data_IF_554101147423
#
_entry.id   IF_554101147423
#
_cell.length_a   1.000
_cell.length_b   1.000
_cell.length_c   1.000
_cell.angle_alpha   90.00
_cell.angle_beta   90.00
_cell.angle_gamma   90.00
#
_symmetry.space_group_name_H-M   'P 1'
#
loop_
_entity.id
_entity.type
_entity.pdbx_description
1 polymer ?
#
# COMPACT_ATOMS: atom_id res chain seq x y z
N UNK A 1 -53.40 -53.97 14.06
CA UNK A 1 -53.48 -53.24 13.00
C UNK A 1 -51.98 -51.80 13.42
N UNK A 2 -50.38 -52.10 14.53
CA UNK A 2 -49.82 -51.11 14.85
C UNK A 2 -48.40 -51.07 14.59
N UNK A 3 -48.66 -52.55 14.14
CA UNK A 3 -47.08 -52.89 13.62
C UNK A 3 -46.56 -52.51 12.15
N UNK A 4 -47.24 -52.09 11.26
CA UNK A 4 -46.36 -51.67 10.42
C UNK A 4 -46.68 -50.02 9.91
N UNK A 5 -46.84 -49.07 10.58
CA UNK A 5 -46.13 -47.80 11.04
C UNK A 5 -45.28 -47.98 11.48
N UNK A 6 -44.54 -48.89 12.42
CA UNK A 6 -43.47 -48.82 13.26
C UNK A 6 -42.01 -48.72 12.21
N UNK A 7 -42.40 -49.50 11.44
CA UNK A 7 -41.14 -49.85 10.18
C UNK A 7 -40.95 -48.85 8.84
N UNK A 8 -42.14 -48.26 9.00
CA UNK A 8 -41.91 -46.67 8.11
C UNK A 8 -41.13 -45.00 8.66
N UNK A 9 -41.70 -45.23 10.35
CA UNK A 9 -40.88 -44.33 11.12
C UNK A 9 -39.27 -44.32 11.08
N UNK A 10 -38.96 -45.10 11.44
CA UNK A 10 -37.43 -45.39 11.78
C UNK A 10 -36.50 -45.03 10.44
N UNK A 11 -36.88 -45.47 9.18
CA UNK A 11 -35.89 -45.00 8.18
C UNK A 11 -36.33 -43.35 7.71
N UNK A 12 -37.29 -43.13 7.74
CA UNK A 12 -37.66 -41.79 7.69
C UNK A 12 -37.01 -40.67 8.48
N UNK A 13 -36.90 -40.68 10.30
CA UNK A 13 -36.35 -40.28 10.76
C UNK A 13 -34.61 -40.01 10.57
N UNK A 14 -34.27 -41.14 10.37
CA UNK A 14 -32.70 -41.36 9.62
C UNK A 14 -32.66 -40.85 8.64
N UNK A 15 -33.32 -40.76 7.41
CA UNK A 15 -33.11 -39.59 6.43
C UNK A 15 -32.97 -38.46 6.56
N UNK A 16 -34.14 -37.90 7.42
CA UNK A 16 -34.00 -36.73 8.25
C UNK A 16 -33.01 -35.88 9.28
N UNK A 17 -32.45 -36.52 9.70
CA UNK A 17 -31.46 -36.32 10.54
C UNK A 17 -30.45 -36.27 9.61
N UNK A 18 -30.03 -37.37 8.22
CA UNK A 18 -28.68 -37.51 7.27
C UNK A 18 -29.05 -35.75 6.83
N UNK A 19 -30.36 -35.76 6.21
CA UNK A 19 -30.33 -34.43 5.98
C UNK A 19 -30.38 -33.13 6.61
N UNK A 20 -30.85 -32.99 8.06
CA UNK A 20 -30.05 -32.20 8.96
C UNK A 20 -28.67 -31.94 9.17
N UNK A 21 -27.83 -33.14 8.95
CA UNK A 21 -26.51 -33.13 9.28
C UNK A 21 -25.96 -32.85 8.06
N UNK A 22 -26.14 -33.20 6.45
CA UNK A 22 -25.73 -32.91 5.22
C UNK A 22 -26.52 -31.15 5.48
N UNK A 23 -27.51 -30.51 5.63
CA UNK A 23 -27.07 -29.09 5.44
C UNK A 23 -26.65 -28.27 6.29
N UNK A 24 -26.81 -28.45 8.06
CA UNK A 24 -25.65 -27.92 8.94
C UNK A 24 -24.20 -28.01 8.32
N UNK A 25 -23.82 -29.17 7.64
CA UNK A 25 -22.28 -29.44 7.16
C UNK A 25 -22.43 -28.33 5.53
N UNK A 26 -23.40 -28.17 4.96
CA UNK A 26 -23.36 -27.21 3.88
C UNK A 26 -23.93 -25.63 4.88
N UNK A 27 -24.24 -25.25 5.49
CA UNK A 27 -24.38 -24.29 6.22
C UNK A 27 -23.34 -23.78 6.49
N UNK A 28 -22.11 -24.93 7.00
CA UNK A 28 -20.80 -24.67 7.45
C UNK A 28 -19.77 -24.31 5.90
N UNK A 29 -20.15 -24.59 4.93
CA UNK A 29 -19.34 -24.57 3.89
C UNK A 29 -19.45 -22.91 3.43
N UNK A 30 -19.82 -21.97 4.51
CA UNK A 30 -19.92 -20.96 4.24
C UNK A 30 -17.97 -20.44 3.85
N UNK A 31 -17.70 -19.89 1.96
CA UNK A 31 -16.58 -19.59 1.91
C UNK A 31 -15.89 -18.35 2.55
N UNK A 32 -15.20 -18.71 3.49
CA UNK A 32 -14.64 -16.98 4.32
C UNK A 32 -13.85 -17.00 2.93
N UNK A 33 -14.52 -15.89 1.37
CA UNK A 33 -13.41 -15.34 1.02
C UNK A 33 -12.70 -14.97 2.20
N UNK A 34 -11.55 -15.14 2.16
CA UNK A 34 -10.29 -14.51 2.57
C UNK A 34 -10.02 -13.53 1.48
N UNK A 35 -10.60 -12.45 1.89
CA UNK A 35 -10.08 -10.87 1.24
C UNK A 35 -8.57 -10.92 1.55
N UNK A 36 -8.20 -11.55 0.72
CA UNK A 36 -6.42 -11.18 0.95
C UNK A 36 -5.88 -10.36 0.69
N UNK A 37 -5.15 -9.78 0.91
CA UNK A 37 -4.30 -7.96 0.24
C UNK A 37 -3.97 -8.48 -0.91
N UNK A 38 -4.58 -7.54 -2.11
CA UNK A 38 -4.57 -7.38 -3.40
C UNK A 38 -3.14 -6.45 -3.76
N UNK A 39 -2.04 -6.87 -3.76
CA UNK A 39 -0.71 -5.68 -3.90
C UNK A 39 -0.97 -5.17 -5.11
N UNK A 40 -1.73 -5.83 -6.17
CA UNK A 40 -1.67 -5.04 -7.57
C UNK A 40 -2.61 -4.24 -7.62
N UNK A 41 -3.62 -3.76 -6.79
CA UNK A 41 -4.62 -2.84 -6.60
C UNK A 41 -3.60 -1.87 -5.31
N UNK A 42 -2.88 -1.84 -4.78
CA UNK A 42 -2.51 -1.27 -3.75
C UNK A 42 -1.11 -0.31 -4.45
N UNK A 43 -0.48 -0.94 -5.63
CA UNK A 43 0.27 -0.41 -6.68
C UNK A 43 0.14 0.49 -7.20
N UNK A 44 -1.44 0.86 -7.48
CA UNK A 44 -2.10 1.86 -8.59
C UNK A 44 -2.25 3.11 -7.57
N UNK A 45 -1.84 3.12 -6.00
CA UNK A 45 -1.94 4.25 -5.26
C UNK A 45 -0.62 4.86 -4.35
N UNK A 46 0.29 3.95 -4.47
CA UNK A 46 1.79 4.04 -4.43
C UNK A 46 2.98 4.58 -5.51
N UNK A 47 3.56 5.48 -5.35
CA UNK A 47 4.28 6.41 -6.05
C UNK A 47 5.90 6.15 -5.66
N UNK A 48 7.09 5.85 -6.50
CA UNK A 48 8.31 6.63 -6.40
C UNK A 48 8.48 8.22 -6.36
N UNK A 49 8.97 8.67 -5.04
CA UNK A 49 9.10 10.36 -4.85
C UNK A 49 10.64 10.38 -5.61
N UNK A 50 10.39 11.35 -6.31
CA UNK A 50 11.89 11.82 -6.48
C UNK A 50 11.86 13.57 -5.87
N UNK A 51 13.05 13.88 -5.21
CA UNK A 51 13.27 15.17 -4.80
C UNK A 51 14.55 16.25 -4.71
N UNK A 52 14.84 16.38 -5.71
CA UNK A 52 16.37 16.99 -6.19
C UNK A 52 16.65 15.59 -6.01
N UNK A 53 18.17 15.78 -5.04
CA UNK A 53 18.84 14.06 -5.79
C UNK A 53 18.39 13.06 -4.67
N UNK A 54 17.24 13.31 -3.71
CA UNK A 54 16.47 12.52 -2.82
C UNK A 54 15.78 11.44 -3.51
N UNK A 55 15.58 9.93 -2.67
CA UNK A 55 14.56 8.88 -3.52
C UNK A 55 13.78 8.48 -2.09
N UNK A 56 12.34 8.22 -2.56
CA UNK A 56 11.56 7.66 -1.74
C UNK A 56 10.60 7.22 -1.96
N UNK A 57 9.26 6.75 -1.71
CA UNK A 57 7.98 6.48 -1.67
C UNK A 57 7.19 7.42 -1.14
N UNK A 58 5.94 7.29 -1.37
CA UNK A 58 4.75 7.91 -1.54
C UNK A 58 3.14 7.25 -1.56
N UNK A 59 2.08 7.72 -1.18
CA UNK A 59 0.98 6.91 -1.52
C UNK A 59 0.16 7.92 -1.43
N UNK A 60 -1.02 7.42 -2.03
CA UNK A 60 -1.99 8.41 -2.17
C UNK A 60 -3.23 8.54 -1.13
N UNK A 61 -3.72 9.26 -0.39
CA UNK A 61 -4.98 9.37 0.83
C UNK A 61 -5.58 10.21 0.33
N UNK A 62 -6.10 10.98 -1.07
CA UNK A 62 -7.17 11.52 -1.92
C UNK A 62 -6.84 10.97 -3.23
N UNK A 63 -8.27 11.74 -4.04
CA UNK A 63 -7.72 11.60 -5.35
C UNK A 63 -6.30 12.16 -6.24
N UNK A 64 -5.81 13.67 -5.83
CA UNK A 64 -4.34 14.10 -6.22
C UNK A 64 -3.77 14.16 -4.69
N UNK A 65 -4.05 13.76 -3.65
CA UNK A 65 -3.18 13.70 -2.46
C UNK A 65 -2.68 12.92 -2.55
N UNK A 66 -1.01 13.06 -1.65
CA UNK A 66 0.23 11.89 -1.85
C UNK A 66 1.05 12.55 -0.49
N UNK A 67 1.12 11.50 0.66
CA UNK A 67 2.11 11.70 1.55
C UNK A 67 3.51 11.09 1.48
N UNK A 68 4.23 11.59 1.86
CA UNK A 68 5.57 11.21 1.90
C UNK A 68 6.13 11.89 3.09
N UNK A 69 7.05 10.90 3.88
CA UNK A 69 8.18 11.52 4.36
C UNK A 69 8.74 12.91 4.42
N UNK A 70 9.07 13.98 5.15
CA UNK A 70 9.33 15.15 5.34
C UNK A 70 11.12 15.29 4.92
N UNK A 71 11.78 13.96 5.02
CA UNK A 71 13.39 14.16 4.77
C UNK A 71 13.23 13.60 3.37
N UNK A 72 12.60 12.94 2.73
CA UNK A 72 12.30 12.35 1.45
C UNK A 72 12.22 13.66 0.55
N UNK A 73 12.08 14.82 1.05
CA UNK A 73 11.94 15.95 0.22
C UNK A 73 13.61 17.23 0.59
N UNK A 74 13.71 17.02 -0.20
CA UNK A 74 15.48 17.52 -0.06
C UNK A 74 15.23 18.97 -1.29
N UNK A 75 14.54 18.59 -1.81
CA UNK A 75 13.98 20.70 -2.81
C UNK A 75 12.53 20.46 -2.92
N UNK A 76 11.70 21.50 -2.13
CA UNK A 76 10.45 21.43 -2.50
C UNK A 76 10.12 21.90 -3.59
N UNK A 77 10.96 22.85 -4.41
CA UNK A 77 10.92 22.77 -5.78
C UNK A 77 10.78 22.11 -7.11
N UNK A 78 11.32 20.67 -6.34
CA UNK A 78 11.74 20.01 -7.75
C UNK A 78 11.02 18.58 -6.81
N UNK A 79 9.81 18.46 -7.10
CA UNK A 79 9.24 17.00 -6.60
C UNK A 79 8.44 16.21 -8.05
N UNK A 80 8.75 15.11 -8.01
CA UNK A 80 8.14 14.34 -8.94
C UNK A 80 8.03 13.20 -8.63
N UNK A 81 6.32 12.33 -8.76
CA UNK A 81 6.28 11.49 -8.28
C UNK A 81 6.26 10.33 -10.08
N UNK A 82 6.09 9.11 -9.67
CA UNK A 82 6.47 8.32 -10.63
C UNK A 82 5.14 7.12 -10.67
N UNK A 83 3.83 6.75 -11.08
CA UNK A 83 3.26 5.98 -11.01
C UNK A 83 3.56 4.45 -11.81
N UNK A 84 2.92 3.01 -11.15
CA UNK A 84 3.35 1.88 -11.39
C UNK A 84 3.02 2.07 -13.10
N UNK A 85 2.82 2.51 -13.70
CA UNK A 85 3.29 2.41 -15.54
C UNK A 85 4.32 2.71 -15.30
N UNK A 86 4.99 3.90 -14.68
CA UNK A 86 6.32 4.89 -15.12
C UNK A 86 5.56 6.06 -15.55
N UNK A 87 4.22 6.46 -15.69
CA UNK A 87 3.85 7.84 -15.70
C UNK A 87 4.51 9.10 -14.49
N UNK A 88 5.26 9.63 -15.19
CA UNK A 88 5.47 11.02 -14.19
C UNK A 88 4.80 12.10 -14.20
N UNK A 89 4.79 12.41 -12.97
CA UNK A 89 4.00 13.70 -12.62
C UNK A 89 4.69 14.86 -11.27
N UNK A 90 4.69 16.05 -11.98
CA UNK A 90 4.79 17.02 -11.06
C UNK A 90 4.30 17.45 -9.74
N UNK A 91 5.24 17.26 -8.73
CA UNK A 91 3.96 17.67 -7.25
C UNK A 91 4.60 18.78 -6.83
N UNK A 92 3.42 19.23 -5.39
CA UNK A 92 3.87 20.54 -5.05
C UNK A 92 3.74 20.02 -3.55
N UNK A 93 4.42 20.68 -2.89
CA UNK A 93 4.14 20.57 -1.33
C UNK A 93 3.38 21.41 -0.90
N UNK A 94 1.61 20.66 -0.42
CA UNK A 94 0.75 21.30 0.51
C UNK A 94 1.51 21.62 1.97
N UNK A 95 2.54 20.86 2.92
CA UNK A 95 2.64 20.77 3.49
C UNK A 95 3.41 19.81 4.12
N UNK A 96 5.04 20.48 4.08
CA UNK A 96 5.88 19.92 4.71
C UNK A 96 6.36 20.16 6.47
N UNK A 97 6.03 19.16 7.56
CA UNK A 97 6.46 19.13 8.55
C UNK A 97 7.68 18.21 8.83
N UNK A 98 9.02 18.61 9.42
CA UNK A 98 10.17 18.53 9.45
C UNK A 98 10.07 17.60 10.75
N UNK A 99 9.22 18.14 11.80
CA UNK A 99 9.80 17.38 13.49
C UNK A 99 8.36 16.11 13.09
N UNK A 100 7.12 16.30 12.80
CA UNK A 100 6.39 15.27 12.38
C UNK A 100 6.99 13.84 11.36
N UNK A 101 8.45 14.14 10.74
CA UNK A 101 8.75 13.67 9.57
C UNK A 101 7.49 13.17 8.27
N UNK A 102 6.54 14.18 8.31
CA UNK A 102 5.51 13.85 6.95
C UNK A 102 5.64 15.38 6.18
N UNK A 103 5.34 14.87 4.65
CA UNK A 103 5.05 15.94 3.61
C UNK A 103 3.79 15.41 2.68
N UNK A 104 3.21 16.40 2.77
CA UNK A 104 1.59 16.33 1.97
C UNK A 104 2.02 17.19 0.56
N UNK A 105 1.73 16.01 -0.61
CA UNK A 105 2.48 16.70 -1.43
C UNK A 105 0.36 16.60 -2.07
N UNK A 106 0.41 18.25 -3.60
CA UNK A 106 -0.46 17.61 -4.45
C UNK A 106 -0.34 17.58 -5.83
N UNK A 107 -0.92 16.77 -6.29
CA UNK A 107 -0.82 16.73 -8.07
C UNK A 107 -1.77 17.73 -8.41
N UNK A 108 -1.39 18.03 -10.00
CA UNK A 108 -2.81 19.04 -10.67
C UNK A 108 -2.78 18.56 -11.72
N UNK A 109 -4.09 18.15 -12.20
CA UNK A 109 -5.29 17.72 -13.27
C UNK A 109 -4.66 15.89 -13.09
N UNK A 110 -4.54 15.13 -12.68
CA UNK A 110 -4.55 13.76 -12.42
C UNK A 110 -5.23 13.52 -10.77
N UNK A 111 -5.97 12.61 -11.10
CA UNK A 111 -6.59 11.75 -10.04
C UNK A 111 -5.84 10.38 -10.08
N UNK A 112 -5.73 9.66 -8.72
CA UNK A 112 -5.58 8.70 -8.41
C UNK A 112 -6.59 7.70 -7.54
N UNK A 113 -6.46 6.34 -7.49
CA UNK A 113 -6.71 5.41 -6.95
C UNK A 113 -6.21 5.89 -5.46
N UNK A 114 -6.51 5.57 -3.98
CA UNK A 114 -5.71 6.11 -2.96
C UNK A 114 -6.37 5.28 -2.19
N UNK A 115 -5.46 5.39 -0.40
CA UNK A 115 -5.38 4.18 0.36
C UNK A 115 -6.30 4.53 1.30
N UNK A 116 -7.09 3.85 1.59
CA UNK A 116 -8.34 4.44 2.98
C UNK A 116 -7.05 4.07 4.34
N UNK A 117 -8.06 4.91 5.14
CA UNK A 117 -7.15 4.69 6.65
C UNK A 117 -7.47 3.59 7.52
N UNK A 118 -7.05 2.46 8.06
CA UNK A 118 -7.45 1.76 8.88
C UNK A 118 -7.52 2.40 10.47
N UNK A 119 -8.87 1.60 10.94
CA UNK A 119 -8.98 2.05 12.89
C UNK A 119 -7.56 0.79 13.54
N UNK A 120 -6.49 1.78 14.20
CA UNK A 120 -5.93 1.75 15.08
C UNK A 120 -5.98 0.50 16.08
N UNK A 121 -7.70 0.98 17.02
CA UNK A 121 -7.78 0.13 17.99
C UNK A 121 -7.73 -1.18 17.56
N UNK A 122 -7.85 -1.86 16.09
CA UNK A 122 -8.59 -2.75 16.14
C UNK A 122 -6.86 -3.59 15.97
N UNK A 123 -6.00 -2.96 15.54
CA UNK A 123 -4.35 -3.56 15.50
C UNK A 123 -4.31 -4.17 16.87
N UNK A 124 -3.21 -5.52 16.29
CA UNK A 124 -2.98 -6.07 17.21
C UNK A 124 -1.34 -6.35 16.95
N UNK A 125 -0.39 -6.41 18.25
CA UNK A 125 1.18 -7.37 17.77
C UNK A 125 0.81 -8.79 17.56
N UNK A 126 1.89 -9.01 16.37
CA UNK A 126 1.49 -10.28 15.41
C UNK A 126 0.60 -9.96 14.26
N UNK A 127 -0.60 -9.56 14.17
CA UNK A 127 -0.99 -9.30 13.33
C UNK A 127 0.15 -9.13 11.56
N UNK A 128 -0.13 -9.90 10.83
CA UNK A 128 0.46 -9.48 9.32
C UNK A 128 0.35 -8.12 8.46
N UNK A 129 1.61 -7.04 8.27
CA UNK A 129 1.59 -6.43 7.46
C UNK A 129 2.19 -6.57 6.27
N UNK A 130 1.44 -5.44 5.17
CA UNK A 130 2.74 -5.26 3.94
C UNK A 130 3.42 -3.73 3.91
N UNK A 131 4.33 -3.60 3.57
CA UNK A 131 4.99 -2.57 2.68
C UNK A 131 5.09 -2.56 1.27
N UNK A 132 5.17 -1.42 0.79
CA UNK A 132 5.28 -1.35 -0.55
C UNK A 132 6.30 0.17 -0.46
N UNK A 133 7.35 0.33 -1.77
CA UNK A 133 8.24 1.03 -1.90
C UNK A 133 9.46 0.94 -2.82
N UNK A 134 9.95 1.69 -2.87
CA UNK A 134 10.91 2.06 -4.02
C UNK A 134 12.89 1.42 -3.40
N UNK A 135 13.08 0.58 -2.54
CA UNK A 135 14.15 0.41 -1.87
C UNK A 135 15.25 0.19 -3.03
N UNK A 136 15.90 1.13 -2.80
CA UNK A 136 17.59 1.14 -3.51
C UNK A 136 17.30 1.64 -5.27
N UNK A 137 15.89 2.16 -5.53
CA UNK A 137 15.54 2.07 -6.59
C UNK A 137 14.59 1.32 -7.48
N UNK A 138 14.61 -0.06 -6.69
CA UNK A 138 13.59 -0.99 -7.17
C UNK A 138 12.37 -0.88 -6.75
N UNK A 139 12.00 -0.30 -7.87
CA UNK A 139 10.10 0.79 -7.39
C UNK A 139 9.32 -0.55 -7.36
N UNK A 140 8.12 -0.59 -6.40
CA UNK A 140 7.11 -1.39 -6.10
C UNK A 140 7.72 -2.91 -5.26
N UNK A 141 8.35 -2.46 -4.43
CA UNK A 141 8.89 -3.93 -3.62
C UNK A 141 7.70 -4.26 -2.96
N UNK A 142 7.20 -6.01 -2.82
CA UNK A 142 6.06 -5.46 -1.79
C UNK A 142 7.36 -6.64 -0.53
N UNK A 143 7.51 -5.89 0.68
CA UNK A 143 7.74 -6.72 1.93
C UNK A 143 6.21 -7.20 2.95
N UNK A 144 6.41 -8.04 3.14
CA UNK A 144 5.69 -8.53 4.55
C UNK A 144 6.65 -9.04 5.44
N UNK A 145 5.53 -8.49 6.72
CA UNK A 145 6.10 -8.89 8.17
C UNK A 145 4.78 -8.73 9.20
N UNK A 146 5.33 -8.56 10.63
CA UNK A 146 4.53 -8.27 11.18
C UNK A 146 4.66 -6.95 12.46
N UNK A 147 3.36 -6.63 13.12
CA UNK A 147 3.27 -6.00 14.20
C UNK A 147 4.38 -6.65 15.21
N UNK A 148 5.04 -5.70 15.46
CA UNK A 148 6.29 -5.97 16.97
C UNK A 148 5.88 -5.19 17.82
N UNK A 149 5.68 -3.79 17.70
CA UNK A 149 4.76 -3.18 18.94
C UNK A 149 3.98 -2.16 18.17
N UNK A 150 2.33 -2.00 19.00
CA UNK A 150 1.66 -1.01 18.45
C UNK A 150 2.36 0.11 18.87
N UNK A 151 2.84 0.70 19.70
CA UNK A 151 3.42 1.71 20.22
C UNK A 151 4.79 1.33 20.90
N UNK A 152 6.02 2.67 19.91
CA UNK A 152 7.56 2.71 20.82
C UNK A 152 7.45 3.97 20.75
N UNK A 153 7.78 4.50 21.82
CA UNK A 153 7.80 6.06 22.24
C UNK A 153 9.46 6.53 21.60
N UNK A 154 9.65 6.72 21.15
CA UNK A 154 10.98 6.85 20.94
C UNK A 154 10.88 9.18 19.87
N UNK A 155 12.28 9.61 20.75
CA UNK A 155 11.88 10.96 21.78
C UNK A 155 10.68 11.52 21.00
N UNK A 156 10.01 11.32 22.66
CA UNK A 156 8.52 11.86 22.84
C UNK A 156 7.34 11.57 21.78
N UNK A 157 8.01 10.77 20.61
CA UNK A 157 6.96 10.33 19.52
C UNK A 157 6.14 8.98 19.49
N UNK A 158 5.13 8.46 19.31
CA UNK A 158 5.09 7.34 19.25
C UNK A 158 4.76 6.74 17.73
N UNK A 159 5.40 5.58 17.41
CA UNK A 159 5.50 4.73 16.53
C UNK A 159 5.19 3.43 16.37
N UNK A 160 4.79 2.93 15.23
CA UNK A 160 4.48 1.21 15.02
C UNK A 160 5.47 0.60 14.76
N UNK A 161 6.28 -0.67 15.77
CA UNK A 161 7.31 -1.20 15.14
C UNK A 161 7.00 -2.54 14.56
N UNK A 162 7.63 -2.90 13.83
CA UNK A 162 7.33 -3.82 12.94
C UNK A 162 8.67 -4.41 12.33
N UNK A 163 8.50 -6.17 12.12
CA UNK A 163 9.47 -6.83 11.68
C UNK A 163 10.02 -6.79 10.12
N UNK A 164 9.44 -6.45 9.60
CA UNK A 164 9.25 -6.34 7.86
C UNK A 164 10.43 -5.28 7.69
N UNK A 165 11.51 -5.90 6.28
CA UNK A 165 13.33 -4.96 6.17
C UNK A 165 12.09 -3.81 5.64
N UNK A 166 12.66 -2.99 6.28
CA UNK A 166 12.66 -1.21 5.86
C UNK A 166 14.13 -0.90 5.34
N UNK A 167 14.32 -0.67 3.99
CA UNK A 167 15.65 0.01 3.93
C UNK A 167 15.66 1.53 2.90
N UNK A 168 16.48 2.24 2.66
CA UNK A 168 16.47 3.51 1.94
C UNK A 168 15.73 2.79 0.75
N UNK A 169 14.80 3.84 0.34
CA UNK A 169 13.70 3.83 -0.62
C UNK A 169 12.63 3.50 -0.17
N UNK A 170 11.85 3.05 1.29
CA UNK A 170 10.77 2.45 1.67
C UNK A 170 10.36 3.61 2.49
N UNK A 171 11.05 4.66 2.93
CA UNK A 171 10.89 5.99 3.47
C UNK A 171 9.80 6.37 2.61
N UNK A 172 8.52 6.65 3.62
CA UNK A 172 7.20 7.58 2.63
C UNK A 172 6.22 6.38 2.01
N UNK A 173 6.78 4.92 2.54
CA UNK A 173 5.75 3.97 1.61
C UNK A 173 4.96 3.71 2.86
N UNK A 174 3.79 3.05 2.16
CA UNK A 174 2.38 2.67 3.19
C UNK A 174 2.89 1.77 4.37
N UNK A 175 2.51 1.58 5.33
CA UNK A 175 1.93 0.43 6.47
C UNK A 175 0.96 -0.27 6.01
N UNK A 176 0.72 -1.61 5.50
CA UNK A 176 -0.51 -1.69 5.26
C UNK A 176 -1.49 -3.54 5.69
N UNK A 177 -2.38 -2.99 6.41
CA UNK A 177 -2.99 -4.68 7.20
C UNK A 177 -3.57 -5.46 5.70
N UNK A 178 -4.19 -6.46 6.01
CA UNK A 178 -4.19 -7.71 5.73
C UNK A 178 -5.43 -7.00 4.27
N UNK A 179 -6.20 -6.25 4.89
CA UNK A 179 -7.36 -5.45 4.07
C UNK A 179 -7.11 -4.60 2.88
N UNK A 180 -5.46 -4.16 3.04
CA UNK A 180 -4.87 -2.92 2.15
C UNK A 180 -5.39 -1.95 2.37
N UNK A 181 -5.53 -1.70 3.80
CA UNK A 181 -5.81 -0.10 4.78
C UNK A 181 -4.43 0.19 4.94
N UNK A 182 -4.19 1.71 5.42
CA UNK A 182 -3.43 2.19 6.04
C UNK A 182 -2.92 1.64 7.63
N UNK A 183 -2.05 1.81 8.20
CA UNK A 183 -1.40 1.20 9.60
C UNK A 183 -0.99 2.32 9.58
N UNK A 184 0.37 3.58 8.94
CA UNK A 184 1.00 4.27 9.03
C UNK A 184 2.08 4.83 7.62
N UNK A 185 2.85 5.38 7.93
CA UNK A 185 4.13 5.55 6.88
C UNK A 185 5.26 5.18 7.45
N UNK A 186 6.37 4.47 7.27
CA UNK A 186 7.05 3.63 7.29
C UNK A 186 8.57 5.22 7.01
N UNK A 187 9.36 5.37 7.89
CA UNK A 187 10.14 5.89 8.09
C UNK A 187 11.14 5.90 8.35
N UNK A 188 11.71 4.95 9.45
CA UNK A 188 13.02 4.84 10.57
C UNK A 188 13.39 3.35 9.80
N UNK A 189 14.82 2.99 9.55
CA UNK A 189 15.11 1.80 10.00
C UNK A 189 15.76 2.12 11.51
N UNK A 190 15.96 1.31 12.24
CA UNK A 190 17.35 1.62 13.30
C UNK A 190 18.54 0.87 13.15
N UNK A 191 19.10 1.84 12.84
CA UNK A 191 20.82 1.50 11.45
C UNK A 191 21.64 0.50 12.59
N UNK A 192 21.31 0.28 13.57
CA UNK A 192 22.12 -0.88 14.54
C UNK A 192 21.35 -2.27 14.70
N UNK A 193 19.97 -2.35 14.11
CA UNK A 193 19.62 -3.54 13.96
C UNK A 193 18.97 -3.75 13.48
N UNK A 194 18.84 -5.34 12.54
CA UNK A 194 18.48 -5.93 12.00
C UNK A 194 16.95 -6.17 12.15
N UNK A 195 15.96 -6.25 11.52
CA UNK A 195 14.15 -6.68 11.58
C UNK A 195 14.04 -5.87 12.52
N UNK A 196 14.27 -4.41 12.57
CA UNK A 196 13.32 -3.39 13.54
C UNK A 196 12.86 -2.15 12.28
N UNK A 197 12.03 -1.98 11.89
CA UNK A 197 11.22 -0.60 11.23
C UNK A 197 9.88 -0.28 12.12
N UNK A 198 10.27 0.94 11.64
CA UNK A 198 9.37 2.09 12.36
C UNK A 198 8.41 2.79 11.16
N UNK A 199 7.34 3.01 11.64
CA UNK A 199 6.49 3.88 11.21
C UNK A 199 5.20 4.83 11.64
N UNK A 200 5.15 5.68 11.44
CA UNK A 200 4.65 7.07 11.70
C UNK A 200 3.26 6.43 11.90
N UNK A 201 1.98 6.38 12.73
CA UNK A 201 1.03 5.92 12.78
C UNK A 201 -0.20 6.58 12.17
N UNK A 202 -1.05 6.07 11.79
CA UNK A 202 -2.23 7.14 10.89
C UNK A 202 -2.80 8.01 11.53
N UNK A 203 -2.89 7.98 12.81
CA UNK A 203 -3.49 9.42 13.95
C UNK A 203 -2.70 10.66 13.66
N UNK A 204 -1.13 10.49 13.58
CA UNK A 204 -0.32 11.46 13.64
C UNK A 204 -0.26 12.27 12.29
N UNK A 205 -1.01 11.29 10.82
CA UNK A 205 -0.72 11.79 9.65
C UNK A 205 -2.38 12.54 9.62
N UNK A 206 -3.32 12.14 10.26
CA UNK A 206 -4.13 12.88 10.68
C UNK A 206 -4.30 14.34 11.45
N UNK A 207 -3.63 13.72 12.75
CA UNK A 207 -3.36 15.13 12.96
C UNK A 207 -2.76 15.93 12.01
N UNK A 208 -1.97 16.03 11.75
CA UNK A 208 -1.28 17.09 10.61
C UNK A 208 -2.15 17.32 9.43
N UNK A 209 -2.97 16.34 8.86
CA UNK A 209 -4.11 16.84 7.89
C UNK A 209 -4.91 18.04 8.52
N UNK A 210 -5.43 17.53 9.76
CA UNK A 210 -6.54 18.53 10.53
C UNK A 210 -5.49 20.00 10.97
N UNK A 211 -4.08 19.94 11.01
CA UNK A 211 -3.66 21.05 11.03
C UNK A 211 -3.31 22.02 9.81
N UNK A 212 -3.32 21.37 8.67
CA UNK A 212 -3.12 22.21 7.07
C UNK A 212 -4.61 22.91 7.03
N UNK A 213 -5.87 22.40 8.07
CA UNK A 213 -7.27 22.28 7.21
C UNK A 213 -7.69 21.90 6.59
N UNK A 214 -6.91 20.63 5.90
CA UNK A 214 -7.72 19.61 5.00
C UNK A 214 -8.84 18.80 6.19
N UNK A 215 -10.07 18.99 5.22
CA UNK A 215 -11.05 17.84 5.79
C UNK A 215 -10.94 16.56 5.67
N UNK A 216 -11.04 15.50 6.89
CA UNK A 216 -10.86 13.55 6.36
C UNK A 216 -12.03 13.64 7.06
N UNK A 217 -12.81 12.51 6.45
CA UNK A 217 -13.95 11.88 6.79
C UNK A 217 -13.64 10.87 8.11
N UNK A 218 -14.48 10.51 8.84
CA UNK A 218 -14.42 9.73 9.48
C UNK A 218 -13.49 8.54 10.28
N UNK A 219 -12.83 8.17 8.68
CA UNK A 219 -11.77 7.46 8.74
C UNK A 219 -10.48 8.06 8.23
N UNK A 220 -10.35 9.10 8.10
CA UNK A 220 -9.04 9.76 8.12
C UNK A 220 -8.99 9.78 6.52
N UNK A 221 -9.78 10.05 5.85
CA UNK A 221 -9.78 9.19 3.88
C UNK A 221 -9.89 11.23 3.76
N UNK A 222 -9.42 11.95 2.70
CA UNK A 222 -9.90 13.12 2.08
C UNK A 222 -10.88 12.75 0.91
N UNK A 223 -12.20 13.23 0.97
CA UNK A 223 -12.98 12.84 -0.13
C UNK A 223 -13.31 13.37 -1.30
N UNK A 224 -12.45 14.45 -0.97
CA UNK A 224 -12.44 15.53 -2.05
C UNK A 224 -10.77 16.20 -2.80
N UNK A 225 -10.69 16.18 -3.81
CA UNK A 225 -9.48 16.90 -4.23
C UNK A 225 -9.39 17.96 -3.44
N UNK A 226 -7.66 17.90 -3.19
CA UNK A 226 -7.16 19.11 -2.58
C UNK A 226 -6.76 19.91 -3.24
N UNK A 227 -7.09 21.22 -2.69
CA UNK A 227 -6.92 22.57 -3.85
C UNK A 227 -5.55 22.94 -3.88
N UNK A 228 -4.16 23.38 -4.78
CA UNK A 228 -2.76 23.52 -4.49
C UNK A 228 -3.50 24.88 -3.57
N UNK A 229 -1.96 25.20 -2.83
CA UNK A 229 -2.01 26.89 -1.84
C UNK A 229 -1.64 27.59 -3.55
N UNK A 230 -2.68 28.35 -3.15
CA UNK A 230 -2.47 29.91 -4.50
C UNK A 230 -0.38 30.41 -4.55
N UNK A 231 0.07 29.79 -4.36
CA UNK A 231 1.31 29.60 -4.75
C UNK A 231 1.25 30.67 -5.94
N UNK A 232 1.95 32.19 -6.08
CA UNK A 232 2.16 32.55 -7.28
C UNK A 232 3.46 32.13 -7.76
N UNK A 233 3.33 31.37 -9.18
CA UNK A 233 4.58 30.49 -9.18
C UNK A 233 5.26 31.41 -9.88
N UNK A 234 6.55 31.83 -9.77
CA UNK A 234 7.04 32.22 -10.44
C UNK A 234 7.03 32.31 -11.85
N UNK A 235 6.73 32.85 -12.91
CA UNK A 235 6.46 32.93 -14.41
C UNK A 235 8.19 31.71 -14.59
N UNK A 236 7.83 30.69 -15.55
CA UNK A 236 8.62 29.85 -16.19
C UNK A 236 9.51 29.11 -15.34
N UNK A 237 8.74 28.39 -15.18
CA UNK A 237 9.56 26.72 -14.99
C UNK A 237 8.97 25.58 -15.95
N UNK A 238 9.17 25.95 -16.97
CA UNK A 238 8.80 24.67 -17.67
C UNK A 238 9.77 23.50 -17.36
N UNK A 239 9.12 22.43 -16.23
CA UNK A 239 10.32 21.59 -16.90
C UNK A 239 10.88 20.77 -17.61
N UNK A 240 11.66 21.28 -17.65
CA UNK A 240 12.89 20.52 -19.00
C UNK A 240 13.23 19.09 -18.66
N UNK A 241 12.17 18.71 -19.14
CA UNK A 241 12.61 16.81 -18.91
C UNK A 241 14.29 16.78 -19.70
N UNK A 242 14.39 16.85 -21.13
CA UNK A 242 15.29 17.41 -21.92
C UNK A 242 16.48 17.68 -21.22
N UNK A 243 16.64 18.19 -20.00
CA UNK A 243 18.16 18.79 -19.56
C UNK A 243 18.53 18.17 -18.70
N UNK A 244 18.06 17.41 -17.57
CA UNK A 244 18.25 16.53 -16.76
C UNK A 244 19.14 15.21 -17.20
N UNK A 245 18.74 14.42 -17.99
CA UNK A 245 19.08 13.20 -18.40
C UNK A 245 20.00 13.26 -18.99
N UNK A 246 20.52 14.66 -19.80
CA UNK A 246 22.79 14.05 -19.99
C UNK A 246 23.06 14.49 -19.24
N UNK A 247 23.17 14.29 -17.55
CA UNK A 247 24.27 14.88 -16.69
C UNK A 247 24.23 13.14 -15.52
N UNK A 248 23.18 12.24 -15.60
CA UNK A 248 23.55 11.40 -15.14
C UNK A 248 24.32 10.08 -15.79
N UNK A 249 25.44 9.93 -15.97
CA UNK A 249 26.02 8.79 -15.90
C UNK A 249 24.98 7.66 -16.02
N UNK A 250 25.03 7.60 -17.89
CA UNK A 250 23.98 5.63 -17.90
C UNK A 250 24.77 5.05 -16.88
N UNK A 251 23.68 4.76 -15.86
CA UNK A 251 23.80 3.59 -15.26
C UNK A 251 23.61 2.33 -16.13
N UNK A 252 24.43 2.02 -16.62
CA UNK A 252 24.10 0.84 -17.58
C UNK A 252 23.24 -0.24 -16.73
N UNK A 253 21.74 -0.01 -16.48
CA UNK A 253 21.19 -0.92 -16.32
C UNK A 253 21.37 -2.36 -16.96
N UNK A 254 21.78 -3.27 -16.71
CA UNK A 254 21.74 -4.75 -16.51
C UNK A 254 20.65 -4.73 -17.06
N UNK A 255 20.31 -5.01 -18.74
CA UNK A 255 19.16 -5.29 -19.80
C UNK A 255 18.80 -6.56 -18.91
N UNK A 256 17.24 -6.07 -18.12
CA UNK A 256 16.79 -7.23 -17.15
C UNK A 256 15.95 -7.52 -18.39
N UNK A 257 16.33 -8.88 -18.86
CA UNK A 257 15.42 -9.40 -19.82
C UNK A 257 14.49 -10.05 -19.24
N UNK A 258 13.17 -8.96 -19.10
CA UNK A 258 11.82 -9.60 -19.12
C UNK A 258 11.38 -11.33 -19.41
N UNK A 259 12.19 -12.31 -18.62
CA UNK A 259 11.90 -13.62 -18.66
C UNK A 259 9.97 -13.40 -18.48
N UNK A 260 9.10 -13.64 -19.67
CA UNK A 260 7.88 -13.44 -19.38
C UNK A 260 7.66 -14.54 -18.98
N UNK A 261 7.62 -15.38 -17.87
CA UNK A 261 6.93 -16.73 -17.94
C UNK A 261 5.46 -16.71 -18.07
N UNK A 262 5.67 -16.89 -19.59
CA UNK A 262 4.39 -17.03 -20.57
C UNK A 262 4.17 -18.63 -19.80
N UNK A 263 2.90 -18.59 -18.84
CA UNK A 263 1.96 -19.96 -18.25
C UNK A 263 1.23 -20.09 -19.84
N UNK A 264 2.51 -20.90 -20.90
CA UNK A 264 1.51 -21.38 -22.13
C UNK A 264 0.42 -22.27 -21.89
N UNK A 265 -0.97 -22.17 -21.56
CA UNK A 265 -1.85 -23.48 -21.65
C UNK A 265 -1.31 -24.51 -22.38
N UNK A 266 -1.09 -25.44 -22.29
CA UNK A 266 -0.62 -26.56 -23.74
C UNK A 266 -1.85 -26.83 -23.89
N UNK A 267 -2.33 -26.63 -25.04
CA UNK A 267 -3.27 -27.20 -25.87
C UNK A 267 -2.64 -28.54 -26.38
N UNK A 268 -3.21 -29.27 -25.91
CA UNK A 268 -2.86 -30.99 -26.35
C UNK A 268 -3.94 -30.83 -27.84
N UNK A 269 -3.17 -30.84 -28.98
CA UNK A 269 -3.90 -31.79 -30.33
C UNK A 269 -3.02 -32.42 -30.89
N UNK A 270 -3.10 -33.92 -31.24
CA UNK A 270 -2.16 -34.30 -31.85
C UNK A 270 -1.34 -34.29 -32.98
N UNK A 271 -0.32 -34.68 -33.05
CA UNK A 271 0.17 -35.77 -34.04
C UNK A 271 1.17 -36.77 -34.25
N UNK A 272 0.38 -38.23 -34.47
CA UNK A 272 0.62 -39.19 -34.37
C UNK A 272 1.24 -39.09 -35.98
N UNK A 273 2.67 -39.29 -36.38
CA UNK A 273 2.75 -39.86 -37.58
C UNK A 273 3.90 -40.76 -37.84
N UNK A 274 4.43 -41.68 -37.53
CA UNK A 274 5.05 -43.10 -38.17
C UNK A 274 6.74 -42.89 -38.63
N UNK A 275 7.52 -42.98 -38.13
CA UNK A 275 8.29 -43.93 -38.75
C UNK A 275 9.12 -44.37 -37.94
#
# INVERSE_FOLDING_TARGET
MDLEASNIVKPVRVLLSLLMVAAVLFASASSVSAIGFDAEKAYESVFVVYSGASLGSGFAIGENCVITNAHVIADPNNIAIVTYDGTEYAASPLGINEDEDIAVLVIENATFPYLMMADLSAVKIGDDIYTIGAPKGMAYTLTKGTISAKERIIREKSYIQIDAAINEGNSGGPLLNDSGEVLGMNTLKMTDSEGIGLSIPTDRIENYLKSLGIETDEKGNIPDAVQPPNIVAPADNQFNADKNVEQHEKCDLPTVTYVAIGIAAASLLGNIILS
#
